data_IF_294671090776
#
_entry.id   IF_294671090776
#
_cell.length_a   1.000
_cell.length_b   1.000
_cell.length_c   1.000
_cell.angle_alpha   90.00
_cell.angle_beta   90.00
_cell.angle_gamma   90.00
#
_symmetry.space_group_name_H-M   'P 1'
#
loop_
_entity.id
_entity.type
_entity.pdbx_description
1 polymer ?
#
# COMPACT_ATOMS: atom_id res chain seq x y z
N UNK A 1 25.43 -14.40 -7.79
CA UNK A 1 24.62 -13.25 -6.77
C UNK A 1 23.89 -12.18 -7.34
N UNK A 2 22.62 -12.31 -7.84
CA UNK A 2 22.20 -11.55 -8.53
C UNK A 2 20.97 -10.55 -7.44
N UNK A 3 21.84 -9.26 -7.19
CA UNK A 3 21.28 -8.33 -6.17
C UNK A 3 19.85 -8.15 -6.72
N UNK A 4 19.12 -8.72 -6.14
CA UNK A 4 17.44 -8.07 -7.08
C UNK A 4 17.31 -6.38 -6.98
N UNK A 5 16.64 -5.78 -7.68
CA UNK A 5 16.54 -4.43 -8.02
C UNK A 5 14.93 -4.21 -7.57
N UNK A 6 15.39 -3.36 -6.48
CA UNK A 6 14.48 -3.32 -5.49
C UNK A 6 13.80 -1.99 -6.39
N UNK A 7 12.25 -2.15 -6.65
CA UNK A 7 11.87 -1.25 -7.18
C UNK A 7 11.83 0.50 -6.81
N UNK A 8 12.53 1.35 -7.54
CA UNK A 8 12.61 2.81 -7.43
C UNK A 8 11.29 3.38 -7.61
N UNK A 9 10.27 4.02 -6.16
CA UNK A 9 9.63 4.09 -5.92
C UNK A 9 9.37 6.01 -6.29
N UNK A 10 10.63 6.46 -5.80
CA UNK A 10 11.05 7.65 -6.60
C UNK A 10 10.27 8.72 -4.72
N UNK A 11 10.15 8.35 -3.92
CA UNK A 11 9.19 8.67 -3.16
C UNK A 11 9.94 10.30 -2.51
N UNK A 12 10.13 10.85 -2.08
CA UNK A 12 11.27 12.23 -1.36
C UNK A 12 10.63 12.27 0.45
N UNK A 13 9.92 11.10 0.76
CA UNK A 13 9.45 10.85 2.34
C UNK A 13 10.63 10.22 3.28
N UNK A 14 11.31 10.25 3.96
CA UNK A 14 11.96 9.65 4.72
C UNK A 14 11.75 8.42 5.81
N UNK A 15 10.83 8.44 5.97
CA UNK A 15 10.07 7.63 6.93
C UNK A 15 9.84 5.97 6.52
N UNK A 16 10.10 5.74 4.95
CA UNK A 16 10.03 4.54 4.57
C UNK A 16 11.08 4.19 3.45
N UNK A 17 12.12 3.41 3.14
CA UNK A 17 13.06 2.95 2.01
C UNK A 17 12.40 2.64 0.86
N UNK A 18 12.34 2.09 0.10
CA UNK A 18 12.22 1.35 -1.02
C UNK A 18 11.77 -0.11 -0.73
N UNK A 19 13.00 -0.52 -0.31
CA UNK A 19 13.00 -1.69 0.08
C UNK A 19 11.64 -2.14 1.56
N UNK A 20 11.52 -1.36 1.55
CA UNK A 20 9.95 -1.55 2.73
C UNK A 20 8.47 -1.22 1.88
N UNK A 21 8.47 0.04 0.80
CA UNK A 21 7.58 0.19 0.09
C UNK A 21 7.27 -1.32 -0.60
N UNK A 22 8.22 -1.62 -1.20
CA UNK A 22 8.11 -3.08 -2.28
C UNK A 22 7.74 -4.00 -1.06
N UNK A 23 8.34 -4.44 0.53
CA UNK A 23 7.83 -5.54 0.93
C UNK A 23 6.26 -5.22 1.20
N UNK A 24 5.80 -3.56 1.90
CA UNK A 24 4.13 -3.82 1.92
C UNK A 24 3.54 -3.74 0.53
N UNK A 25 3.54 -3.28 -0.24
CA UNK A 25 2.78 -3.21 -1.49
C UNK A 25 2.92 -4.64 -2.42
N UNK A 26 3.81 -5.65 -2.34
CA UNK A 26 3.85 -6.89 -2.90
C UNK A 26 3.04 -8.01 -1.78
N UNK A 27 3.57 -7.09 -0.79
CA UNK A 27 2.62 -8.74 0.44
C UNK A 27 0.75 -8.37 0.37
N UNK A 28 0.44 -6.64 0.33
CA UNK A 28 -0.88 -6.24 -0.12
C UNK A 28 -1.89 -6.96 -1.38
N UNK A 29 -0.88 -6.94 -2.15
CA UNK A 29 -0.70 -7.15 -3.91
C UNK A 29 -0.94 -8.54 -4.09
N UNK A 30 -0.42 -9.71 -3.63
CA UNK A 30 -0.34 -11.26 -3.00
C UNK A 30 -1.72 -11.48 -2.62
N UNK A 31 -2.04 -11.02 -1.41
CA UNK A 31 -3.58 -11.26 -0.44
C UNK A 31 -4.33 -10.87 -1.45
N UNK A 32 -4.25 -9.57 -2.23
CA UNK A 32 -5.50 -9.43 -3.33
C UNK A 32 -5.57 -10.43 -4.11
N UNK A 33 -4.53 -10.98 -4.82
CA UNK A 33 -4.53 -11.81 -6.01
C UNK A 33 -5.11 -13.13 -5.42
N UNK A 34 -4.75 -13.80 -4.09
CA UNK A 34 -5.01 -14.91 -3.46
C UNK A 34 -6.75 -14.63 -3.53
N UNK A 35 -7.11 -13.95 -3.01
CA UNK A 35 -8.62 -13.18 -2.89
C UNK A 35 -9.02 -13.43 -4.17
N UNK A 36 -8.66 -12.73 -5.20
CA UNK A 36 -9.25 -12.61 -6.41
C UNK A 36 -9.29 -13.78 -7.14
N UNK A 37 -8.55 -15.30 -6.63
CA UNK A 37 -8.30 -16.65 -7.09
C UNK A 37 -9.10 -17.37 -6.26
N UNK A 38 -9.69 -17.02 -5.28
CA UNK A 38 -10.34 -18.10 -4.42
C UNK A 38 -9.66 -18.78 -3.65
N UNK A 39 -8.89 -18.59 -3.23
CA UNK A 39 -7.37 -19.01 -2.87
C UNK A 39 -7.22 -18.31 -0.92
N UNK A 40 -8.02 -17.34 -0.50
CA UNK A 40 -7.81 -16.31 0.29
C UNK A 40 -9.37 -17.03 1.13
N UNK A 41 -9.35 -18.37 1.90
CA UNK A 41 -10.28 -18.68 2.66
C UNK A 41 -10.47 -17.73 4.24
N UNK A 42 -11.66 -17.73 4.61
CA UNK A 42 -12.86 -18.55 3.85
C UNK A 42 -13.76 -17.10 3.14
N UNK A 43 -12.76 -16.53 2.68
CA UNK A 43 -13.42 -15.40 1.55
C UNK A 43 -13.57 -15.85 0.22
N UNK A 44 -14.89 -15.42 -0.11
CA UNK A 44 -15.15 -15.13 -1.53
C UNK A 44 -14.85 -14.50 -2.59
N UNK A 45 -13.97 -15.59 -3.64
CA UNK A 45 -13.22 -14.48 -5.07
C UNK A 45 -14.17 -13.61 -4.87
N UNK A 46 -13.24 -12.69 -5.90
CA UNK A 46 -13.30 -11.21 -6.36
C UNK A 46 -13.14 -11.46 -8.09
N UNK A 47 -13.81 -10.90 -9.17
CA UNK A 47 -13.78 -11.01 -10.11
C UNK A 47 -13.04 -9.61 -10.71
N UNK A 48 -12.97 -8.58 -9.56
CA UNK A 48 -12.87 -7.27 -10.39
C UNK A 48 -11.83 -6.65 -9.24
N UNK A 49 -10.28 -7.61 -9.02
CA UNK A 49 -9.58 -7.03 -7.78
C UNK A 49 -8.32 -6.56 -8.58
N UNK A 50 -8.45 -5.53 -8.64
CA UNK A 50 -7.37 -4.22 -8.92
C UNK A 50 -5.91 -4.52 -8.86
N UNK A 51 -4.84 -4.11 -9.61
CA UNK A 51 -3.71 -4.61 -8.73
C UNK A 51 -3.31 -3.00 -8.12
N UNK A 52 -3.06 -2.70 -6.93
CA UNK A 52 -2.13 -1.45 -6.49
C UNK A 52 -0.54 -1.41 -6.72
N UNK A 53 -1.24 0.24 -7.14
CA UNK A 53 0.39 0.73 -7.26
C UNK A 53 0.73 1.84 -5.80
N UNK A 54 2.29 2.08 -5.85
CA UNK A 54 2.61 3.05 -4.79
C UNK A 54 2.28 4.40 -4.89
N UNK A 55 1.41 5.13 -4.82
CA UNK A 55 1.51 6.73 -4.18
C UNK A 55 2.24 7.09 -3.27
N UNK A 56 3.27 7.98 -3.55
CA UNK A 56 4.01 8.96 -2.61
C UNK A 56 3.24 9.74 -2.07
N UNK A 57 2.30 10.41 -2.49
CA UNK A 57 1.11 11.49 -1.38
C UNK A 57 0.73 10.80 -1.19
N UNK A 58 -0.08 9.26 -1.00
CA UNK A 58 -0.52 8.74 0.20
C UNK A 58 0.35 8.58 0.89
N UNK A 59 1.49 8.04 0.87
CA UNK A 59 2.57 7.83 1.69
C UNK A 59 2.56 9.40 2.85
N UNK A 60 3.02 10.04 2.05
CA UNK A 60 3.02 11.75 2.70
C UNK A 60 2.01 12.15 4.02
N UNK A 61 0.81 12.04 3.54
CA UNK A 61 -0.50 12.16 4.32
C UNK A 61 -0.58 10.66 5.23
N UNK A 62 -0.14 9.89 5.04
CA UNK A 62 0.06 8.51 6.13
C UNK A 62 1.23 8.78 7.29
N UNK A 63 2.58 9.20 6.70
CA UNK A 63 3.43 10.01 7.58
C UNK A 63 2.35 11.36 8.25
N UNK A 64 2.29 11.74 8.43
CA UNK A 64 1.68 13.58 8.74
C UNK A 64 0.82 12.91 9.81
N UNK A 65 0.39 11.67 9.83
CA UNK A 65 -1.31 11.23 10.32
C UNK A 65 -0.32 10.54 11.57
N UNK A 66 0.60 9.81 11.56
CA UNK A 66 1.20 9.04 12.31
C UNK A 66 2.24 9.68 13.02
N UNK A 67 2.88 10.91 12.65
CA UNK A 67 3.19 11.71 13.41
C UNK A 67 3.10 11.87 14.73
N UNK A 68 4.85 11.97 15.86
CA UNK A 68 4.29 12.21 17.20
C UNK A 68 4.08 10.83 17.38
N UNK A 69 3.38 9.95 17.28
CA UNK A 69 2.66 8.28 17.93
C UNK A 69 1.20 8.75 18.09
N UNK A 70 0.39 9.39 17.65
CA UNK A 70 -0.58 9.88 18.39
C UNK A 70 -1.87 8.78 18.83
N UNK A 71 -2.13 9.00 20.16
CA UNK A 71 -2.58 7.60 20.81
C UNK A 71 -4.42 7.46 20.44
N UNK A 72 -4.68 8.29 18.99
CA UNK A 72 -5.70 8.45 18.46
C UNK A 72 -5.80 9.29 17.29
N UNK A 73 -6.03 8.99 16.15
CA UNK A 73 -6.14 9.11 14.66
C UNK A 73 -7.72 9.99 14.71
N UNK A 74 -7.37 11.05 14.00
CA UNK A 74 -8.75 11.58 13.25
C UNK A 74 -8.48 11.50 11.75
N UNK A 75 -9.30 10.43 10.84
CA UNK A 75 -9.56 10.46 9.72
C UNK A 75 -10.36 11.28 8.95
N UNK A 76 -10.26 12.35 9.20
CA UNK A 76 -10.91 13.57 8.39
C UNK A 76 -10.04 13.26 6.97
N UNK A 77 -9.43 11.89 6.37
CA UNK A 77 -9.34 11.91 5.45
C UNK A 77 -10.28 11.61 4.14
N UNK A 78 -10.94 12.70 3.53
CA UNK A 78 -11.45 13.43 2.49
C UNK A 78 -11.16 11.92 1.65
N UNK A 79 -13.18 11.10 1.20
CA UNK A 79 -12.68 9.83 1.45
C UNK A 79 -12.25 9.58 -0.38
N UNK A 80 -12.29 10.65 -1.20
CA UNK A 80 -11.55 10.87 -2.41
C UNK A 80 -9.56 10.55 -2.51
N UNK A 81 -9.31 10.18 -1.42
CA UNK A 81 -7.66 10.07 -1.16
C UNK A 81 -7.60 8.73 -1.57
N UNK A 82 -8.43 7.93 -0.94
CA UNK A 82 -7.94 5.87 -1.45
C UNK A 82 -8.49 5.78 -2.33
N UNK A 83 -9.18 6.68 -4.12
CA UNK A 83 -10.10 5.94 -4.47
C UNK A 83 -8.89 6.50 -6.25
N UNK A 84 -7.62 5.99 -5.76
CA UNK A 84 -7.36 5.87 -7.28
C UNK A 84 -7.62 4.49 -8.28
N UNK A 85 -8.69 4.52 -8.79
CA UNK A 85 -8.43 3.71 -9.46
C UNK A 85 -8.45 4.49 -11.13
N UNK A 86 -6.95 4.19 -11.90
CA UNK A 86 -6.88 4.09 -12.42
C UNK A 86 -6.71 2.84 -14.03
#
# INVERSE_FOLDING_TARGET
MKCDLFAAFGCNGAALTDRVRDLILTRINTIRALLALGKYEPLASSSDMNKLEWDCNLESIAEKVVQNCPQQFSTNVTQGNAINFK
#
